data_IF_864717823122
#
_entry.id   IF_864717823122
#
_cell.length_a   1.000
_cell.length_b   1.000
_cell.length_c   1.000
_cell.angle_alpha   90.00
_cell.angle_beta   90.00
_cell.angle_gamma   90.00
#
_symmetry.space_group_name_H-M   'P 1'
#
loop_
_entity.id
_entity.type
_entity.pdbx_description
1 polymer ?
#
# COMPACT_ATOMS: atom_id res chain seq x y z
N UNK A 1 29.11 21.72 0.37
CA UNK A 1 28.68 20.29 0.57
C UNK A 1 28.25 19.68 -0.81
N UNK A 2 28.48 18.75 -1.26
CA UNK A 2 28.62 18.26 -2.70
C UNK A 2 26.92 17.39 -3.04
N UNK A 3 25.99 18.20 -4.08
CA UNK A 3 24.62 17.65 -3.91
C UNK A 3 24.59 15.85 -3.96
N UNK A 4 25.11 15.49 -4.18
CA UNK A 4 25.23 13.60 -4.20
C UNK A 4 25.12 13.34 -2.53
N UNK A 5 26.27 14.17 -1.86
CA UNK A 5 26.84 13.84 -0.42
C UNK A 5 25.18 14.34 0.46
N UNK A 6 24.33 15.58 0.11
CA UNK A 6 23.38 15.94 0.48
C UNK A 6 22.69 14.84 0.36
N UNK A 7 22.31 14.46 -0.63
CA UNK A 7 20.97 13.22 -0.92
C UNK A 7 21.08 11.99 -0.31
N UNK A 8 22.65 11.20 -0.25
CA UNK A 8 22.96 10.34 0.60
C UNK A 8 22.71 10.84 1.93
N UNK A 9 23.42 12.02 2.74
CA UNK A 9 23.12 11.98 4.03
C UNK A 9 21.47 12.13 4.39
N UNK A 10 20.77 12.92 3.33
CA UNK A 10 19.16 12.92 3.02
C UNK A 10 18.76 11.57 3.44
N UNK A 11 18.98 10.69 2.96
CA UNK A 11 18.14 9.11 3.00
C UNK A 11 18.79 8.67 4.12
N UNK A 12 20.22 8.12 4.36
CA UNK A 12 20.76 7.47 5.04
C UNK A 12 19.80 8.01 6.50
N UNK A 13 20.08 9.31 6.83
CA UNK A 13 19.04 10.07 8.26
C UNK A 13 18.19 9.91 8.76
N UNK A 14 17.01 9.34 7.35
CA UNK A 14 15.52 9.00 7.06
C UNK A 14 14.75 10.22 6.91
N UNK A 15 15.32 11.32 6.83
CA UNK A 15 14.68 12.34 5.81
C UNK A 15 13.42 12.53 5.26
N UNK A 16 12.24 12.49 5.34
CA UNK A 16 11.02 12.05 3.45
C UNK A 16 10.77 13.52 3.35
N UNK A 17 11.27 14.00 2.08
CA UNK A 17 11.48 14.66 0.99
C UNK A 17 10.44 15.06 0.36
N UNK A 18 9.77 15.78 0.07
CA UNK A 18 8.38 15.73 -1.13
C UNK A 18 7.94 17.21 -1.67
N UNK A 19 8.07 17.58 -2.85
CA UNK A 19 7.29 18.72 -3.37
C UNK A 19 5.97 18.78 -3.74
N UNK A 20 5.56 19.96 -2.81
CA UNK A 20 4.08 20.58 -3.25
C UNK A 20 4.06 21.86 -4.07
N UNK A 21 4.24 21.37 -5.61
CA UNK A 21 4.57 22.53 -6.61
C UNK A 21 5.85 23.29 -6.78
N UNK A 22 5.84 24.21 -6.24
CA UNK A 22 7.51 25.14 -6.16
C UNK A 22 7.78 24.89 -4.67
N UNK A 23 6.94 24.25 -3.60
CA UNK A 23 7.55 24.37 -2.43
C UNK A 23 8.23 22.69 -1.78
N UNK A 24 9.40 22.96 -1.19
CA UNK A 24 9.82 21.82 -1.23
C UNK A 24 9.59 21.53 0.63
N UNK A 25 9.21 20.25 0.81
CA UNK A 25 8.45 19.94 1.73
C UNK A 25 9.17 18.88 2.96
N UNK A 26 9.46 18.50 4.09
CA UNK A 26 10.18 17.65 4.96
C UNK A 26 9.85 17.06 5.83
N UNK A 27 10.08 16.26 6.36
CA UNK A 27 10.10 15.37 7.69
C UNK A 27 10.92 14.58 8.35
N UNK A 28 10.91 14.36 9.56
CA UNK A 28 12.29 14.05 10.41
C UNK A 28 12.18 13.93 11.72
N UNK A 29 13.32 13.83 12.32
CA UNK A 29 13.12 13.56 14.13
C UNK A 29 13.39 15.00 14.07
N UNK A 30 13.36 15.59 15.13
CA UNK A 30 14.22 17.00 15.76
C UNK A 30 15.69 17.17 15.35
N UNK A 31 16.17 15.93 16.10
CA UNK A 31 17.70 15.64 16.32
C UNK A 31 18.55 15.78 15.09
N UNK A 32 17.93 15.77 13.95
CA UNK A 32 18.55 15.46 12.74
C UNK A 32 17.94 16.35 11.99
N UNK A 33 17.43 16.98 12.00
CA UNK A 33 16.97 18.75 11.13
C UNK A 33 17.36 19.32 12.19
N UNK A 34 18.70 19.58 11.96
CA UNK A 34 19.29 20.76 12.17
C UNK A 34 19.68 21.89 11.72
N UNK A 35 19.70 22.85 12.46
CA UNK A 35 19.82 24.34 11.74
C UNK A 35 20.60 24.68 10.31
N UNK A 36 22.01 23.93 10.57
CA UNK A 36 22.76 23.52 9.79
C UNK A 36 22.41 22.37 8.26
N UNK A 37 21.93 22.09 8.56
CA UNK A 37 20.99 20.73 7.65
C UNK A 37 20.13 21.00 6.59
N UNK A 38 18.91 22.05 7.59
CA UNK A 38 17.97 22.90 7.30
C UNK A 38 18.53 24.08 5.97
N UNK A 39 19.50 24.84 6.47
CA UNK A 39 20.48 25.81 5.53
C UNK A 39 20.77 24.84 4.38
N UNK A 40 21.80 23.81 4.54
CA UNK A 40 22.25 23.16 3.14
C UNK A 40 20.68 22.54 2.50
N UNK A 41 19.61 22.30 3.02
CA UNK A 41 18.04 22.58 1.87
C UNK A 41 17.55 23.20 1.83
N UNK A 42 18.35 24.66 2.23
CA UNK A 42 17.21 26.09 1.42
C UNK A 42 18.30 25.96 0.07
N UNK A 43 19.90 26.14 0.39
CA UNK A 43 20.67 26.39 -0.50
C UNK A 43 20.64 25.69 -1.90
N UNK A 44 20.23 24.45 -1.73
CA UNK A 44 20.63 23.13 -2.96
C UNK A 44 18.79 23.10 -3.16
N UNK A 45 17.90 23.89 -2.75
CA UNK A 45 16.02 23.93 -2.95
C UNK A 45 15.88 23.65 -4.34
N UNK A 46 16.28 24.61 -5.28
CA UNK A 46 16.34 24.20 -6.43
C UNK A 46 16.53 22.50 -7.08
N UNK A 47 17.80 22.26 -6.81
CA UNK A 47 18.46 20.79 -7.61
C UNK A 47 17.35 19.83 -6.46
N UNK A 48 17.27 20.12 -5.55
CA UNK A 48 16.33 19.06 -4.45
C UNK A 48 14.69 19.09 -5.31
N UNK A 49 14.43 20.17 -5.45
CA UNK A 49 13.12 20.14 -6.23
C UNK A 49 12.84 19.27 -7.28
N UNK A 50 14.17 19.74 -8.52
CA UNK A 50 14.29 19.05 -9.94
C UNK A 50 14.45 17.55 -9.49
N UNK A 51 15.52 16.93 -8.89
CA UNK A 51 15.38 15.64 -8.23
C UNK A 51 14.01 14.73 -8.05
N UNK A 52 13.47 15.51 -7.13
CA UNK A 52 12.35 15.36 -6.35
C UNK A 52 11.39 14.83 -7.67
N UNK A 53 11.19 15.99 -8.88
CA UNK A 53 9.94 15.53 -10.09
C UNK A 53 11.10 14.28 -10.79
N UNK A 54 12.49 14.02 -10.80
CA UNK A 54 12.84 12.49 -11.80
C UNK A 54 12.81 11.32 -11.29
N UNK A 55 12.90 11.69 -9.81
CA UNK A 55 12.78 9.81 -8.88
C UNK A 55 11.72 9.97 -8.80
N UNK A 56 10.97 10.39 -8.88
CA UNK A 56 9.36 10.03 -7.88
C UNK A 56 8.71 11.34 -7.44
N UNK A 57 7.52 11.91 -8.75
CA UNK A 57 6.59 11.90 -8.27
C UNK A 57 6.19 10.94 -8.06
N UNK A 58 5.83 10.39 -6.73
CA UNK A 58 4.49 9.98 -6.50
C UNK A 58 3.48 10.81 -6.34
N UNK A 59 2.81 10.78 -7.93
CA UNK A 59 1.21 11.46 -6.92
C UNK A 59 0.68 11.14 -5.88
N UNK A 60 0.69 11.56 -4.72
CA UNK A 60 -0.67 11.04 -3.93
C UNK A 60 -1.53 9.92 -4.46
N UNK A 61 -1.49 8.56 -3.85
CA UNK A 61 -2.64 7.71 -4.46
C UNK A 61 -3.41 8.13 -4.05
N UNK A 62 -4.43 8.64 -4.89
CA UNK A 62 -5.76 8.99 -5.04
C UNK A 62 -6.67 8.08 -3.78
N UNK A 63 -7.29 8.81 -3.16
CA UNK A 63 -8.24 7.72 -2.50
C UNK A 63 -9.75 7.58 -3.77
N UNK A 64 -9.97 6.49 -3.78
CA UNK A 64 -10.97 5.78 -4.66
C UNK A 64 -12.30 5.68 -3.84
N UNK A 65 -13.11 6.19 -3.89
CA UNK A 65 -14.36 6.41 -3.48
C UNK A 65 -15.64 5.67 -3.89
N UNK A 66 -15.97 4.63 -3.51
CA UNK A 66 -17.31 4.29 -3.99
C UNK A 66 -17.47 3.50 -5.40
N UNK A 67 -16.20 3.51 -6.19
CA UNK A 67 -16.12 2.52 -7.45
C UNK A 67 -16.28 0.69 -6.57
N UNK A 68 -17.48 0.06 -7.18
CA UNK A 68 -17.99 -0.88 -6.68
C UNK A 68 -16.59 -2.36 -8.04
N UNK A 69 -16.20 -1.95 -8.73
CA UNK A 69 -16.10 -2.17 -10.06
C UNK A 69 -15.04 -1.52 -10.42
N UNK A 70 -14.35 -2.35 -11.21
CA UNK A 70 -12.60 -2.07 -11.25
C UNK A 70 -12.19 -3.04 -11.70
N UNK A 71 -11.47 -2.21 -12.61
CA UNK A 71 -10.33 -3.35 -13.66
C UNK A 71 -9.51 -4.04 -12.79
N UNK A 72 -9.10 -4.97 -13.26
CA UNK A 72 -8.15 -5.85 -12.80
C UNK A 72 -6.73 -4.92 -13.36
N UNK A 73 -5.67 -5.50 -12.41
CA UNK A 73 -4.68 -5.20 -12.22
C UNK A 73 -4.08 -5.89 -13.18
N UNK A 74 -2.83 -5.22 -13.88
CA UNK A 74 -2.03 -6.35 -14.70
C UNK A 74 -1.44 -7.96 -14.21
N UNK A 75 -1.22 -7.46 -13.16
CA UNK A 75 -0.48 -9.26 -11.71
C UNK A 75 -1.32 -9.70 -11.43
N UNK A 76 -2.66 -9.01 -11.23
CA UNK A 76 -4.30 -10.22 -11.37
C UNK A 76 -4.64 -10.50 -12.44
N UNK A 77 -4.33 -10.09 -13.89
CA UNK A 77 -5.09 -10.95 -14.82
C UNK A 77 -4.72 -12.28 -15.70
N UNK A 78 -3.27 -12.32 -15.09
CA UNK A 78 -2.37 -13.48 -15.25
C UNK A 78 -3.11 -14.77 -14.36
N UNK A 79 -3.28 -14.37 -13.15
CA UNK A 79 -3.29 -15.53 -12.47
C UNK A 79 -5.04 -16.07 -12.71
N UNK A 80 -5.75 -14.47 -12.86
CA UNK A 80 -7.21 -15.22 -12.95
C UNK A 80 -7.22 -15.91 -14.72
N UNK A 81 -6.58 -15.48 -15.40
CA UNK A 81 -6.40 -16.14 -16.78
C UNK A 81 -6.32 -17.82 -16.90
N UNK A 82 -4.99 -17.84 -15.91
CA UNK A 82 -4.75 -19.07 -15.57
C UNK A 82 -6.01 -20.12 -14.87
N UNK A 83 -6.24 -19.18 -13.74
CA UNK A 83 -7.98 -20.26 -13.15
C UNK A 83 -8.91 -20.43 -13.94
N UNK A 84 -9.53 -19.66 -14.96
CA UNK A 84 -10.37 -20.01 -16.02
C UNK A 84 -9.85 -20.87 -16.84
N UNK A 85 -8.30 -21.19 -17.49
CA UNK A 85 -8.33 -22.28 -18.10
C UNK A 85 -8.61 -23.27 -17.42
N UNK A 86 -8.05 -23.81 -16.19
CA UNK A 86 -7.26 -24.86 -15.38
C UNK A 86 -9.03 -25.16 -14.74
N UNK A 87 -9.62 -24.60 -14.54
CA UNK A 87 -11.24 -24.97 -14.02
C UNK A 87 -11.15 -24.79 -12.66
N UNK A 88 -10.54 -23.97 -11.68
CA UNK A 88 -10.55 -23.76 -10.56
C UNK A 88 -9.34 -24.60 -9.56
N UNK A 89 -8.77 -25.05 -9.93
CA UNK A 89 -7.41 -25.59 -9.73
C UNK A 89 -6.54 -24.73 -8.56
N UNK A 90 -7.14 -25.60 -7.10
CA UNK A 90 -6.29 -25.20 -5.56
C UNK A 90 -5.28 -25.09 -5.77
N UNK A 91 -4.35 -25.32 -6.82
CA UNK A 91 -2.22 -25.39 -6.70
C UNK A 91 -2.14 -24.00 -5.84
N UNK A 92 -2.77 -22.98 -6.40
CA UNK A 92 -2.00 -21.51 -6.48
C UNK A 92 -3.09 -21.35 -4.83
N UNK A 93 -3.54 -21.98 -4.05
CA UNK A 93 -4.48 -21.74 -2.39
C UNK A 93 -2.88 -21.65 -1.79
N UNK A 94 -2.81 -20.74 -0.81
CA UNK A 94 -2.27 -21.21 -0.02
C UNK A 94 -2.84 -21.18 1.34
N UNK A 95 -2.56 -22.37 2.15
CA UNK A 95 -3.31 -22.69 2.94
C UNK A 95 -2.58 -22.72 4.40
N UNK A 96 -2.61 -21.98 5.16
CA UNK A 96 -1.78 -21.89 6.41
C UNK A 96 -2.43 -21.95 7.77
N UNK A 97 -2.30 -23.02 8.87
CA UNK A 97 -2.34 -23.28 9.92
C UNK A 97 -1.88 -22.87 10.97
N UNK A 98 -1.87 -22.32 12.53
CA UNK A 98 -1.46 -21.70 13.48
C UNK A 98 -2.09 -22.09 15.02
N UNK A 99 -1.14 -23.07 15.60
CA UNK A 99 -1.39 -23.33 17.14
C UNK A 99 -0.87 -21.79 18.13
N UNK A 100 -2.17 -21.81 18.80
CA UNK A 100 -2.02 -20.78 19.84
C UNK A 100 -2.02 -21.77 21.32
N UNK A 101 -1.25 -20.98 21.64
CA UNK A 101 -0.92 -21.66 23.49
C UNK A 101 -1.82 -20.61 24.23
N UNK A 102 -2.28 -21.44 25.45
CA UNK A 102 -2.90 -20.76 26.70
C UNK A 102 -4.34 -20.37 26.40
N UNK A 103 -5.37 -19.82 27.11
CA UNK A 103 -6.60 -19.51 27.25
C UNK A 103 -7.06 -18.19 25.74
N UNK A 104 -7.18 -19.28 24.91
CA UNK A 104 -8.07 -18.61 23.97
C UNK A 104 -9.47 -17.97 23.79
N UNK A 105 -10.04 -16.71 23.42
CA UNK A 105 -10.64 -15.92 23.99
C UNK A 105 -11.46 -15.77 22.46
N UNK A 106 -12.12 -16.41 21.54
CA UNK A 106 -12.73 -16.68 20.32
C UNK A 106 -13.04 -15.77 20.02
N UNK A 107 -14.52 -15.44 21.26
CA UNK A 107 -15.23 -13.84 20.63
C UNK A 107 -14.17 -12.62 20.12
N UNK A 108 -13.28 -12.67 21.40
CA UNK A 108 -12.06 -11.65 20.66
C UNK A 108 -11.38 -11.49 19.32
N UNK A 109 -11.21 -12.93 19.23
CA UNK A 109 -10.64 -13.52 17.74
C UNK A 109 -11.29 -13.04 16.83
N UNK A 110 -12.60 -13.71 16.76
CA UNK A 110 -13.84 -13.54 15.95
C UNK A 110 -13.83 -12.08 15.45
N UNK A 111 -13.98 -11.19 16.16
CA UNK A 111 -14.03 -9.64 16.16
C UNK A 111 -13.15 -9.38 15.82
N UNK A 112 -12.10 -9.36 16.00
CA UNK A 112 -10.63 -9.12 15.65
C UNK A 112 -10.44 -9.62 14.14
N UNK A 113 -10.66 -10.20 13.49
CA UNK A 113 -10.52 -11.06 12.32
C UNK A 113 -11.83 -10.36 11.31
N UNK A 114 -12.94 -10.37 11.99
CA UNK A 114 -14.06 -9.40 11.18
C UNK A 114 -13.68 -7.90 10.89
N UNK A 115 -12.93 -7.00 12.01
CA UNK A 115 -12.57 -5.86 11.71
C UNK A 115 -11.60 -5.99 10.54
N UNK A 116 -10.73 -6.56 10.82
CA UNK A 116 -9.39 -7.08 9.44
C UNK A 116 -10.18 -6.90 8.01
N UNK A 117 -11.29 -7.54 8.11
CA UNK A 117 -12.02 -7.88 6.88
C UNK A 117 -12.72 -6.81 6.36
N UNK A 118 -13.11 -6.22 7.55
CA UNK A 118 -14.11 -5.15 7.02
C UNK A 118 -13.17 -3.84 6.66
N UNK A 119 -12.26 -3.59 7.27
CA UNK A 119 -11.18 -2.32 6.87
C UNK A 119 -10.13 -2.26 5.67
N UNK A 120 -10.23 -4.21 4.88
CA UNK A 120 -9.07 -4.54 4.04
C UNK A 120 -9.80 -4.89 2.99
N UNK A 121 -10.44 -3.70 2.10
CA UNK A 121 -11.36 -4.21 0.79
C UNK A 121 -11.11 -5.03 -0.61
N UNK A 122 -9.44 -5.61 -0.16
CA UNK A 122 -9.16 -6.97 -0.94
C UNK A 122 -9.40 -8.03 -0.27
N UNK A 123 -9.76 -7.81 0.70
CA UNK A 123 -9.96 -9.53 1.60
C UNK A 123 -11.41 -9.60 1.49
N UNK A 124 -12.51 -8.54 0.40
CA UNK A 124 -13.77 -8.74 0.30
C UNK A 124 -13.48 -8.79 -1.40
N UNK A 125 -12.50 -8.91 -2.13
CA UNK A 125 -12.74 -8.45 -3.52
C UNK A 125 -13.09 -9.94 -4.51
N UNK A 126 -14.01 -10.19 -4.91
CA UNK A 126 -14.16 -11.07 -5.81
C UNK A 126 -13.76 -10.85 -7.45
N UNK A 127 -13.63 -11.70 -8.55
CA UNK A 127 -13.41 -11.27 -9.94
C UNK A 127 -14.72 -12.05 -10.45
N UNK A 128 -15.00 -11.04 -11.25
CA UNK A 128 -16.28 -11.33 -12.34
C UNK A 128 -16.37 -10.76 -13.69
N UNK A 129 -17.09 -11.08 -14.53
CA UNK A 129 -17.16 -11.07 -16.05
C UNK A 129 -18.28 -10.35 -16.64
N UNK A 130 -18.15 -9.24 -16.91
CA UNK A 130 -19.49 -8.17 -17.62
C UNK A 130 -18.14 -7.27 -18.81
N UNK A 131 -19.32 -7.76 -19.65
CA UNK A 131 -19.23 -6.44 -21.04
C UNK A 131 -17.76 -7.54 -21.79
N UNK A 132 -17.76 -9.04 -21.70
CA UNK A 132 -16.26 -9.31 -22.22
C UNK A 132 -15.14 -9.14 -21.38
N UNK A 133 -15.20 -8.45 -20.42
CA UNK A 133 -13.62 -8.33 -19.73
C UNK A 133 -13.97 -8.69 -18.21
N UNK A 134 -12.92 -9.24 -17.29
CA UNK A 134 -12.65 -9.02 -16.45
C UNK A 134 -12.42 -7.83 -15.15
N UNK A 135 -13.76 -7.93 -14.18
CA UNK A 135 -13.17 -6.78 -12.99
C UNK A 135 -13.45 -7.04 -11.98
N UNK A 136 -12.75 -6.51 -11.30
CA UNK A 136 -12.53 -6.36 -9.66
C UNK A 136 -14.05 -5.90 -8.92
N UNK A 137 -14.54 -6.92 -8.18
CA UNK A 137 -15.59 -6.38 -7.12
C UNK A 137 -15.49 -6.46 -5.78
N UNK A 138 -16.24 -5.29 -5.36
CA UNK A 138 -16.10 -5.21 -3.74
C UNK A 138 -17.18 -5.54 -3.05
N UNK A 139 -17.18 -6.38 -2.13
CA UNK A 139 -18.16 -7.07 -1.49
C UNK A 139 -18.45 -6.58 -0.53
N UNK A 140 -19.72 -6.40 0.06
CA UNK A 140 -20.30 -6.10 1.67
C UNK A 140 -19.39 -6.80 2.55
N UNK A 141 -18.95 -6.46 3.61
CA UNK A 141 -18.35 -7.04 4.75
C UNK A 141 -19.70 -8.24 5.15
N UNK A 142 -19.24 -9.99 5.41
CA UNK A 142 -20.34 -10.77 6.16
C UNK A 142 -19.63 -10.87 6.97
N UNK A 143 -20.16 -11.58 8.09
CA UNK A 143 -19.37 -11.57 9.36
C UNK A 143 -18.95 -13.20 9.25
N UNK A 144 -17.59 -13.38 9.57
CA UNK A 144 -17.25 -14.80 9.71
C UNK A 144 -17.32 -14.72 11.01
N UNK A 145 -17.94 -16.10 10.81
CA UNK A 145 -18.58 -17.40 12.44
C UNK A 145 -16.98 -18.66 12.62
N UNK A 146 -16.43 -18.79 13.66
CA UNK A 146 -15.15 -19.62 13.77
C UNK A 146 -15.97 -20.75 14.47
N UNK A 147 -15.97 -21.92 13.94
CA UNK A 147 -16.71 -23.28 14.51
C UNK A 147 -17.95 -23.27 14.34
N UNK A 148 -18.21 -22.44 13.18
CA UNK A 148 -19.57 -22.82 12.56
C UNK A 148 -19.19 -23.28 10.98
#
# INVERSE_FOLDING_TARGET
>A
MEFATLLAHLRESGVKLWAEGKTLRYSGTKHILTPQLIQQMKLNKAELLAHLRTTGSHESIPRVLGERELPLSPEQKSPWFLDQMLGGNPCDHLARAYRLHGQLNVVALERGINAIIERHDILRTVFNTGNGQAYQQILQHRELRIGQ
#
